data_IF_381677520200
#
_entry.id   IF_381677520200
#
_cell.length_a   1.000
_cell.length_b   1.000
_cell.length_c   1.000
_cell.angle_alpha   90.00
_cell.angle_beta   90.00
_cell.angle_gamma   90.00
#
_symmetry.space_group_name_H-M   'P 1'
#
loop_
_entity.id
_entity.type
_entity.pdbx_description
1 polymer ?
#
# COMPACT_ATOMS: atom_id res chain seq x y z
N UNK A 1 71.08 -7.91 25.86
CA UNK A 1 70.57 -6.78 25.93
C UNK A 1 68.92 -6.32 25.80
N UNK A 2 67.98 -6.39 26.07
CA UNK A 2 66.59 -6.83 25.82
C UNK A 2 66.19 -5.88 24.66
N UNK A 3 65.11 -6.50 23.77
CA UNK A 3 64.33 -6.23 22.78
C UNK A 3 63.42 -4.96 22.75
N UNK A 4 63.78 -4.08 22.18
CA UNK A 4 63.00 -2.93 22.29
C UNK A 4 61.28 -2.84 21.00
N UNK A 5 59.95 -3.20 21.30
CA UNK A 5 59.30 -3.77 20.61
C UNK A 5 58.08 -2.73 20.87
N UNK A 6 58.27 -1.55 19.77
CA UNK A 6 57.52 -0.85 19.41
C UNK A 6 55.82 -0.91 18.96
N UNK A 7 54.99 -1.08 19.78
CA UNK A 7 53.91 -1.30 18.91
C UNK A 7 52.98 -0.15 18.89
N UNK A 8 52.06 0.16 17.98
CA UNK A 8 51.66 1.63 16.97
C UNK A 8 50.53 1.72 17.86
N UNK A 9 50.71 2.64 19.47
CA UNK A 9 49.51 2.90 20.04
C UNK A 9 48.80 4.28 19.47
N UNK A 10 47.74 3.97 18.67
CA UNK A 10 46.63 4.46 18.38
C UNK A 10 46.21 5.63 18.95
N UNK A 11 46.44 6.63 18.52
CA UNK A 11 46.03 8.10 19.41
C UNK A 11 44.42 8.25 20.02
N UNK A 12 44.61 7.96 21.12
CA UNK A 12 43.25 8.10 21.93
C UNK A 12 42.65 9.45 21.37
N UNK A 13 42.77 10.27 20.99
CA UNK A 13 42.16 11.67 20.47
C UNK A 13 40.90 10.90 19.17
N UNK A 14 41.62 10.03 18.09
CA UNK A 14 40.79 9.30 17.38
C UNK A 14 39.48 8.64 18.16
N UNK A 15 40.09 7.95 18.70
CA UNK A 15 38.82 7.59 19.44
C UNK A 15 38.37 7.83 20.33
N UNK A 16 38.62 9.25 20.74
CA UNK A 16 37.39 10.46 21.45
C UNK A 16 36.61 10.94 20.21
N UNK A 17 37.46 11.32 18.98
CA UNK A 17 36.62 11.62 18.38
C UNK A 17 35.31 11.05 17.36
N UNK A 18 35.82 8.97 17.46
CA UNK A 18 34.69 8.20 16.99
C UNK A 18 33.73 8.58 17.73
N UNK A 19 34.22 8.06 19.18
CA UNK A 19 33.12 8.35 20.17
C UNK A 19 31.88 9.49 19.92
N UNK A 20 32.34 10.36 19.86
CA UNK A 20 31.95 12.55 19.98
C UNK A 20 30.85 12.22 18.62
N UNK A 21 31.40 11.60 17.35
CA UNK A 21 30.63 11.42 16.17
C UNK A 21 29.24 10.33 16.14
N UNK A 22 29.21 9.08 17.03
CA UNK A 22 28.43 8.52 17.64
C UNK A 22 27.27 9.15 18.77
N UNK A 23 27.58 10.22 19.24
CA UNK A 23 26.44 10.79 19.85
C UNK A 23 25.53 11.42 19.10
N UNK A 24 23.91 11.62 19.41
CA UNK A 24 23.27 12.46 19.03
C UNK A 24 23.26 13.48 19.64
N UNK A 25 23.99 14.61 18.93
CA UNK A 25 23.85 15.80 19.77
C UNK A 25 22.85 16.80 20.00
N UNK A 26 21.94 16.27 20.69
CA UNK A 26 20.80 16.75 21.26
C UNK A 26 21.05 18.09 22.08
N UNK A 27 22.16 19.16 21.69
CA UNK A 27 22.05 20.24 22.40
C UNK A 27 20.75 21.50 21.93
N UNK A 28 19.79 21.47 23.38
CA UNK A 28 18.98 22.41 23.63
C UNK A 28 19.83 23.29 25.06
N UNK A 29 20.33 24.49 25.07
CA UNK A 29 21.34 25.18 26.05
C UNK A 29 20.02 25.14 27.96
N UNK A 30 20.16 25.01 28.43
CA UNK A 30 19.33 24.68 29.44
C UNK A 30 19.69 26.37 30.17
N UNK A 31 18.34 26.46 30.57
CA UNK A 31 18.33 27.52 31.82
C UNK A 31 16.92 27.60 32.52
N UNK A 32 17.16 27.33 33.83
CA UNK A 32 16.72 27.20 35.48
C UNK A 32 15.03 27.08 35.86
N UNK A 33 14.96 26.12 36.27
CA UNK A 33 13.72 26.15 37.44
C UNK A 33 12.42 26.65 37.53
N UNK A 34 11.67 26.02 37.32
CA UNK A 34 10.53 25.75 38.37
C UNK A 34 9.29 25.35 38.38
N UNK A 35 8.42 24.44 38.74
CA UNK A 35 7.15 24.25 38.87
C UNK A 35 6.51 22.73 38.08
N UNK A 36 6.38 21.98 38.83
CA UNK A 36 5.72 20.54 39.65
C UNK A 36 4.56 20.24 39.00
N UNK A 37 4.21 19.88 37.82
CA UNK A 37 2.72 18.83 37.53
C UNK A 37 3.45 17.88 36.42
N UNK A 38 2.29 17.01 36.23
CA UNK A 38 2.86 15.62 35.33
C UNK A 38 2.84 15.25 34.57
N UNK A 39 4.09 15.02 34.14
CA UNK A 39 3.59 14.55 32.55
C UNK A 39 3.72 12.70 32.00
N UNK A 40 3.25 12.12 30.77
CA UNK A 40 3.02 10.92 31.27
C UNK A 40 4.55 10.44 30.06
N UNK A 41 5.17 9.23 30.11
CA UNK A 41 6.51 9.13 28.79
C UNK A 41 6.07 9.53 27.78
N UNK A 42 6.97 9.70 26.60
CA UNK A 42 6.68 9.87 25.39
C UNK A 42 7.01 8.59 24.90
N UNK A 43 6.25 8.55 23.67
CA UNK A 43 6.42 7.37 22.97
C UNK A 43 7.24 7.77 21.59
N UNK A 44 7.99 6.62 21.46
CA UNK A 44 8.61 6.92 20.39
C UNK A 44 7.49 7.31 19.06
N UNK A 45 7.82 8.26 18.40
CA UNK A 45 7.36 8.53 17.07
C UNK A 45 7.67 7.96 15.89
N UNK A 46 6.86 7.15 16.00
CA UNK A 46 6.87 6.52 14.40
C UNK A 46 6.05 7.74 13.30
N UNK A 47 7.11 7.95 12.66
CA UNK A 47 7.16 8.42 11.23
C UNK A 47 5.39 8.19 10.41
N UNK A 48 4.61 8.80 11.25
CA UNK A 48 3.09 8.32 10.50
C UNK A 48 3.37 9.11 8.94
N UNK A 49 2.77 8.01 8.32
CA UNK A 49 2.73 8.14 6.65
C UNK A 49 1.60 9.31 6.84
N UNK A 50 1.53 10.43 6.47
CA UNK A 50 0.42 10.99 5.90
C UNK A 50 -1.08 10.28 5.69
N UNK A 51 -1.62 10.11 6.34
CA UNK A 51 -3.54 9.78 6.37
C UNK A 51 -4.03 10.34 5.77
N UNK A 52 -4.15 10.84 4.40
CA UNK A 52 -5.13 12.06 4.05
C UNK A 52 -6.38 11.75 4.20
N UNK A 53 -6.94 12.44 5.35
CA UNK A 53 -8.50 12.21 5.63
C UNK A 53 -8.94 13.05 4.79
N UNK A 54 -9.52 11.99 3.55
CA UNK A 54 -10.58 12.62 2.67
C UNK A 54 -11.97 12.92 3.47
N UNK A 55 -12.46 14.21 3.98
CA UNK A 55 -13.65 14.62 4.54
C UNK A 55 -15.15 14.14 3.94
N UNK A 56 -15.61 13.15 4.06
CA UNK A 56 -16.69 12.59 3.82
C UNK A 56 -18.01 13.96 4.17
N UNK A 57 -18.05 14.51 2.99
CA UNK A 57 -19.66 15.40 2.58
C UNK A 57 -20.67 14.48 2.71
N UNK A 58 -21.33 14.90 3.87
CA UNK A 58 -22.58 14.12 3.95
C UNK A 58 -23.24 15.36 3.18
N UNK A 59 -23.54 14.98 1.97
CA UNK A 59 -24.97 15.90 0.81
C UNK A 59 -25.92 15.83 1.90
N UNK A 60 -27.19 16.73 2.61
CA UNK A 60 -28.33 16.61 3.06
C UNK A 60 -29.46 16.46 1.63
N UNK A 61 -30.65 15.62 1.85
CA UNK A 61 -30.82 15.28 0.69
C UNK A 61 -32.09 16.24 0.86
N UNK A 62 -32.19 16.71 -0.60
CA UNK A 62 -33.24 17.78 -0.94
C UNK A 62 -34.04 16.82 -2.14
N UNK A 63 -35.85 16.79 -1.40
CA UNK A 63 -36.70 15.64 -2.50
C UNK A 63 -37.08 16.91 -3.16
N UNK A 64 -36.75 16.53 -4.28
CA UNK A 64 -37.23 16.85 -6.02
C UNK A 64 -38.45 16.68 -6.30
N UNK A 65 -39.47 17.18 -6.61
CA UNK A 65 -41.11 16.48 -6.81
C UNK A 65 -41.12 16.01 -8.20
N UNK A 66 -41.63 14.62 -8.39
CA UNK A 66 -41.97 14.15 -9.48
C UNK A 66 -42.94 15.46 -10.66
N UNK A 67 -41.98 15.22 -11.92
CA UNK A 67 -42.76 15.52 -13.11
C UNK A 67 -42.41 14.50 -14.21
N UNK A 68 -43.17 13.67 -14.68
CA UNK A 68 -43.18 12.85 -15.57
C UNK A 68 -43.34 13.61 -16.80
N UNK A 69 -42.46 13.27 -17.80
CA UNK A 69 -42.80 12.91 -19.29
C UNK A 69 -42.67 12.05 -19.96
N UNK A 70 -43.28 11.67 -21.25
CA UNK A 70 -43.50 10.91 -22.14
C UNK A 70 -42.10 10.16 -23.47
N UNK A 71 -41.84 8.67 -22.93
CA UNK A 71 -41.28 8.10 -23.45
C UNK A 71 -40.00 7.55 -23.86
N UNK A 72 -39.12 7.20 -23.40
CA UNK A 72 -37.75 7.18 -23.23
C UNK A 72 -37.47 5.66 -23.74
N UNK A 73 -36.11 5.30 -24.53
CA UNK A 73 -35.83 4.37 -25.42
C UNK A 73 -35.98 2.99 -24.49
N UNK A 74 -36.02 1.99 -24.67
CA UNK A 74 -35.72 0.62 -23.69
C UNK A 74 -34.68 0.06 -24.03
N UNK A 75 -33.56 1.23 -23.94
CA UNK A 75 -31.41 0.65 -23.36
C UNK A 75 -31.03 0.90 -23.20
N UNK A 76 -31.20 1.43 -21.82
CA UNK A 76 -30.42 1.62 -20.71
C UNK A 76 -30.30 -0.07 -20.13
N UNK A 77 -29.13 -0.43 -19.96
CA UNK A 77 -29.04 -1.90 -19.50
C UNK A 77 -27.90 -1.57 -18.27
N UNK A 78 -28.10 -1.74 -16.83
CA UNK A 78 -27.14 -1.49 -15.79
C UNK A 78 -25.87 -2.21 -15.91
N UNK A 79 -24.79 -1.60 -16.05
CA UNK A 79 -23.76 -2.22 -16.16
C UNK A 79 -23.27 -3.12 -15.23
N UNK A 80 -24.26 -3.16 -13.93
CA UNK A 80 -24.12 -4.58 -12.90
C UNK A 80 -24.51 -5.89 -13.34
N UNK A 81 -25.21 -5.36 -13.97
CA UNK A 81 -25.92 -6.70 -14.67
C UNK A 81 -25.33 -7.66 -15.75
N UNK A 82 -24.29 -6.83 -16.47
CA UNK A 82 -23.66 -7.42 -17.72
C UNK A 82 -22.51 -8.21 -17.30
N UNK A 83 -22.68 -9.44 -17.71
CA UNK A 83 -22.24 -10.50 -17.40
C UNK A 83 -20.93 -11.39 -18.91
N UNK A 84 -21.32 -10.67 -19.63
CA UNK A 84 -21.20 -11.18 -21.25
C UNK A 84 -20.06 -10.11 -21.97
N UNK A 85 -18.85 -10.58 -22.03
CA UNK A 85 -17.99 -9.47 -22.61
C UNK A 85 -17.86 -8.32 -23.53
N UNK A 86 -18.89 -9.05 -24.89
CA UNK A 86 -19.67 -8.12 -25.86
C UNK A 86 -20.06 -6.67 -25.70
N UNK A 87 -21.25 -7.30 -24.60
CA UNK A 87 -21.73 -6.09 -23.96
C UNK A 87 -21.34 -5.34 -22.77
N UNK A 88 -20.17 -5.66 -22.27
CA UNK A 88 -19.51 -4.83 -21.41
C UNK A 88 -18.58 -4.25 -22.57
N UNK A 89 -18.09 -4.40 -23.53
CA UNK A 89 -17.54 -3.58 -24.44
C UNK A 89 -18.12 -2.19 -25.54
N UNK A 90 -19.36 -3.04 -25.26
CA UNK A 90 -20.63 -1.66 -26.22
C UNK A 90 -20.36 -0.63 -24.83
N UNK A 91 -20.68 -1.25 -23.55
CA UNK A 91 -21.35 -0.18 -22.37
C UNK A 91 -19.87 0.64 -22.48
N UNK A 92 -18.81 0.28 -22.01
CA UNK A 92 -17.68 1.15 -21.58
C UNK A 92 -17.90 1.83 -22.86
N UNK A 93 -17.35 1.66 -23.93
CA UNK A 93 -17.12 2.42 -25.39
C UNK A 93 -18.64 3.45 -25.26
N UNK A 94 -19.54 2.99 -24.92
CA UNK A 94 -20.75 4.41 -24.86
C UNK A 94 -20.73 5.28 -24.12
N UNK A 95 -19.90 4.50 -22.59
CA UNK A 95 -19.79 5.71 -21.37
C UNK A 95 -18.45 6.39 -21.75
N UNK A 96 -17.26 6.03 -22.29
CA UNK A 96 -16.13 6.96 -22.51
C UNK A 96 -16.68 7.96 -23.77
N UNK A 97 -17.11 7.62 -24.63
CA UNK A 97 -17.80 8.76 -25.80
C UNK A 97 -18.85 9.81 -24.99
N UNK A 98 -18.84 9.09 -24.01
CA UNK A 98 -20.54 10.63 -23.46
C UNK A 98 -19.59 11.27 -22.33
N UNK A 99 -18.55 10.68 -21.53
CA UNK A 99 -18.20 11.33 -20.56
C UNK A 99 -16.53 11.15 -20.64
N UNK A 100 -15.67 11.95 -21.15
CA UNK A 100 -14.48 12.62 -21.15
C UNK A 100 -13.47 12.49 -19.53
N UNK A 101 -14.44 12.76 -18.80
CA UNK A 101 -14.11 12.72 -17.25
C UNK A 101 -13.49 11.24 -16.78
N UNK A 102 -13.92 10.24 -17.29
CA UNK A 102 -13.77 8.55 -17.17
C UNK A 102 -12.06 8.78 -17.66
N UNK A 103 -11.28 8.74 -18.34
CA UNK A 103 -10.21 8.57 -19.24
C UNK A 103 -9.62 9.15 -18.00
N UNK A 104 -9.68 10.74 -17.92
CA UNK A 104 -9.23 11.49 -16.56
C UNK A 104 -8.92 11.03 -15.49
N UNK A 105 -10.00 10.24 -14.99
CA UNK A 105 -10.27 9.57 -13.58
C UNK A 105 -9.40 7.89 -13.57
N UNK A 106 -8.97 7.44 -14.98
CA UNK A 106 -8.80 6.71 -15.19
C UNK A 106 -6.94 6.66 -15.23
N UNK A 107 -6.63 7.78 -15.88
CA UNK A 107 -5.00 8.35 -15.98
C UNK A 107 -4.56 8.72 -14.71
N UNK A 108 -5.38 9.49 -13.74
CA UNK A 108 -5.30 9.64 -12.43
C UNK A 108 -4.73 8.48 -11.45
N UNK A 109 -5.74 7.18 -11.92
CA UNK A 109 -5.45 6.04 -11.37
C UNK A 109 -4.24 5.36 -11.39
N UNK A 110 -4.34 5.31 -12.88
CA UNK A 110 -2.68 4.67 -12.95
C UNK A 110 -1.85 5.29 -12.14
N UNK A 111 -1.53 6.82 -12.30
CA UNK A 111 -0.54 7.70 -11.98
C UNK A 111 -0.49 7.34 -10.71
N UNK A 112 -1.67 7.82 -9.50
CA UNK A 112 -1.96 7.31 -8.03
C UNK A 112 -1.02 5.86 -8.26
N UNK A 113 -1.49 5.11 -8.62
CA UNK A 113 -0.75 3.53 -8.37
C UNK A 113 0.60 3.31 -8.89
N UNK A 114 1.11 4.38 -9.63
CA UNK A 114 2.60 4.56 -10.00
C UNK A 114 3.61 5.03 -9.05
N UNK A 115 2.36 6.09 -8.09
CA UNK A 115 3.41 6.89 -7.17
C UNK A 115 3.47 6.32 -5.72
N UNK A 116 2.44 5.10 -5.41
CA UNK A 116 2.30 4.62 -4.32
C UNK A 116 3.43 3.53 -4.22
N UNK A 117 3.13 2.76 -5.61
CA UNK A 117 4.52 2.04 -5.52
C UNK A 117 5.51 2.11 -5.26
N UNK A 118 6.05 3.24 -6.08
CA UNK A 118 7.51 4.13 -6.21
C UNK A 118 7.77 4.44 -4.41
N UNK A 119 6.94 5.22 -3.90
CA UNK A 119 7.10 4.90 -2.78
C UNK A 119 7.25 4.10 -1.85
N UNK A 120 6.64 2.90 -1.75
CA UNK A 120 6.73 1.75 -0.97
C UNK A 120 7.99 1.32 -1.91
N UNK A 121 8.35 0.84 -2.84
CA UNK A 121 9.69 0.63 -3.14
C UNK A 121 10.67 1.23 -2.67
N UNK A 122 10.74 2.79 -2.76
CA UNK A 122 11.58 3.90 -1.84
C UNK A 122 12.33 3.22 -0.73
N UNK A 123 10.72 3.38 0.14
CA UNK A 123 10.62 3.32 1.86
C UNK A 123 11.48 1.79 2.01
N UNK A 124 11.07 0.96 1.49
CA UNK A 124 11.56 -0.55 1.13
C UNK A 124 13.51 -0.42 0.98
N UNK A 125 13.64 -0.11 0.41
CA UNK A 125 15.09 0.53 0.07
C UNK A 125 15.33 1.14 1.31
N UNK A 126 15.01 2.19 1.59
CA UNK A 126 15.60 3.27 2.56
C UNK A 126 15.50 2.47 4.42
N UNK A 127 14.74 1.21 4.44
CA UNK A 127 14.73 0.03 5.08
C UNK A 127 16.25 -0.34 5.11
N UNK A 128 16.26 -0.89 4.41
CA UNK A 128 17.67 -1.77 4.16
C UNK A 128 18.76 -1.05 3.87
N UNK A 129 19.16 0.26 3.68
CA UNK A 129 19.84 1.35 3.83
C UNK A 129 20.46 1.49 5.58
N UNK A 130 19.06 1.80 6.40
CA UNK A 130 19.24 1.54 8.02
C UNK A 130 19.65 0.40 8.59
N UNK A 131 18.83 -0.90 7.73
CA UNK A 131 19.83 -1.75 8.65
C UNK A 131 20.83 -2.28 8.55
N UNK A 132 21.59 -1.38 7.41
CA UNK A 132 22.81 -1.68 6.74
C UNK A 132 24.10 -0.99 8.11
N UNK A 133 23.60 0.17 7.94
CA UNK A 133 23.40 1.68 8.74
C UNK A 133 23.75 1.17 10.26
N UNK A 134 23.15 0.28 10.80
CA UNK A 134 22.75 -0.30 12.54
C UNK A 134 23.68 -1.01 11.82
N UNK A 135 23.88 -2.47 11.25
CA UNK A 135 24.89 -3.39 11.44
C UNK A 135 26.43 -2.52 11.54
N UNK A 136 26.81 -1.34 10.68
CA UNK A 136 27.89 -1.40 9.56
C UNK A 136 28.58 -0.85 11.68
N UNK A 137 27.83 0.27 12.47
CA UNK A 137 27.65 1.08 13.49
C UNK A 137 27.98 -0.06 15.08
N UNK A 138 27.10 -1.36 14.67
CA UNK A 138 27.22 -1.99 15.73
C UNK A 138 28.54 -3.08 15.75
N UNK A 139 29.33 -3.27 14.25
CA UNK A 139 30.61 -3.60 13.80
C UNK A 139 31.75 -2.88 14.54
N UNK A 140 31.55 -1.66 14.56
CA UNK A 140 32.54 -0.55 14.32
C UNK A 140 32.62 -0.53 16.18
N UNK A 141 31.37 -0.60 17.18
CA UNK A 141 30.71 -0.38 18.09
C UNK A 141 31.72 -1.72 18.79
N UNK A 142 31.40 -2.82 18.35
CA UNK A 142 32.28 -4.28 18.79
C UNK A 142 33.74 -3.98 18.68
N UNK A 143 34.19 -3.38 17.89
CA UNK A 143 35.87 -3.42 17.22
C UNK A 143 36.00 -2.55 18.33
N UNK A 144 36.08 -1.70 18.76
CA UNK A 144 36.47 -0.20 19.26
C UNK A 144 36.08 -1.17 21.18
N UNK A 145 34.91 -1.57 21.13
CA UNK A 145 34.96 -2.64 22.54
C UNK A 145 36.08 -3.82 22.85
N UNK A 146 36.48 -5.02 21.49
CA UNK A 146 37.16 -5.61 21.38
C UNK A 146 38.76 -4.56 22.05
N UNK A 147 39.10 -3.78 21.32
CA UNK A 147 40.31 -3.16 21.43
C UNK A 147 40.47 -2.34 22.40
N UNK A 148 39.50 -2.25 23.53
CA UNK A 148 40.18 -1.73 24.61
C UNK A 148 39.74 -3.04 25.90
N UNK A 149 39.82 -4.47 25.16
CA UNK A 149 39.79 -5.17 26.46
C UNK A 149 38.27 -6.01 27.12
N UNK A 150 37.19 -4.72 26.27
CA UNK A 150 35.94 -5.50 26.61
C UNK A 150 35.66 -6.82 25.72
N UNK A 151 34.17 -7.17 26.65
CA UNK A 151 33.89 -8.22 26.00
C UNK A 151 32.37 -8.36 25.08
N UNK A 152 32.41 -8.56 23.71
CA UNK A 152 31.20 -8.46 23.08
C UNK A 152 29.92 -9.05 24.03
N UNK A 153 28.63 -8.57 23.91
CA UNK A 153 27.46 -9.64 24.16
C UNK A 153 26.70 -10.09 23.34
N UNK A 154 26.94 -11.52 23.40
CA UNK A 154 26.11 -12.37 21.85
C UNK A 154 24.58 -12.17 22.62
N UNK A 155 24.02 -11.56 21.59
CA UNK A 155 22.71 -11.84 21.68
C UNK A 155 21.92 -10.81 22.18
N UNK A 156 22.05 -9.06 22.13
CA UNK A 156 21.45 -8.17 22.88
C UNK A 156 21.30 -6.85 21.54
N UNK A 157 21.59 -6.87 20.42
CA UNK A 157 21.74 -6.49 19.25
C UNK A 157 20.35 -6.37 18.66
N UNK A 158 19.72 -5.14 17.90
CA UNK A 158 18.84 -5.42 17.07
C UNK A 158 19.14 -5.38 15.74
N UNK A 159 20.24 -6.26 15.43
CA UNK A 159 20.77 -6.20 14.05
C UNK A 159 20.91 -7.86 13.41
N UNK A 160 20.34 -8.60 14.59
CA UNK A 160 20.72 -9.77 14.39
C UNK A 160 19.73 -10.27 12.94
N UNK A 161 19.98 -11.24 11.95
CA UNK A 161 19.91 -11.29 10.57
C UNK A 161 18.50 -11.59 10.36
N UNK A 162 17.62 -12.42 11.37
CA UNK A 162 16.15 -12.63 11.74
C UNK A 162 15.58 -12.14 11.95
N UNK A 163 15.91 -10.44 13.02
CA UNK A 163 15.30 -9.45 13.58
C UNK A 163 15.16 -8.32 12.03
N UNK A 164 16.08 -8.17 11.43
CA UNK A 164 16.11 -7.87 10.47
C UNK A 164 15.03 -8.24 9.14
N UNK A 165 14.99 -9.31 8.61
CA UNK A 165 13.97 -10.23 8.07
C UNK A 165 13.02 -9.92 8.50
N UNK A 166 12.39 -9.72 9.96
CA UNK A 166 11.25 -9.71 10.47
C UNK A 166 10.79 -8.43 9.79
N UNK A 167 11.43 -7.49 10.66
CA UNK A 167 10.99 -6.12 10.16
C UNK A 167 10.99 -5.54 8.53
N UNK A 168 11.56 -6.23 7.97
CA UNK A 168 11.12 -6.56 6.20
C UNK A 168 10.02 -6.99 6.34
N UNK A 169 9.65 -8.13 6.33
CA UNK A 169 8.59 -8.37 6.70
C UNK A 169 7.23 -7.65 7.30
N UNK A 170 7.02 -7.03 7.98
CA UNK A 170 6.25 -6.53 8.57
C UNK A 170 5.86 -4.88 7.97
N UNK A 171 7.33 -4.48 7.22
CA UNK A 171 7.12 -3.29 6.28
C UNK A 171 6.03 -3.80 5.28
N UNK A 172 6.61 -5.20 4.68
CA UNK A 172 5.80 -5.87 3.51
C UNK A 172 4.64 -6.27 3.52
N UNK A 173 4.29 -6.55 4.33
CA UNK A 173 2.94 -6.70 4.94
C UNK A 173 1.87 -5.32 5.28
N UNK A 174 2.34 -4.23 5.65
CA UNK A 174 2.11 -3.07 5.46
C UNK A 174 1.47 -2.91 4.02
N UNK A 175 2.46 -2.95 3.45
CA UNK A 175 2.41 -2.57 1.79
C UNK A 175 1.50 -3.45 1.49
N UNK A 176 1.00 -4.55 1.35
CA UNK A 176 0.06 -5.71 1.39
C UNK A 176 -1.00 -5.23 1.38
N UNK A 177 -1.09 -4.69 2.61
CA UNK A 177 -2.80 -4.49 3.03
C UNK A 177 -3.04 -3.15 2.42
N UNK A 178 -1.64 -1.81 2.26
CA UNK A 178 -2.42 -0.62 1.55
C UNK A 178 -2.03 -1.07 0.23
N UNK A 179 -2.05 -1.57 -0.77
CA UNK A 179 -2.47 -2.35 -2.28
C UNK A 179 -3.65 -2.85 -2.46
N UNK A 180 -3.78 -4.05 -1.42
CA UNK A 180 -5.45 -4.66 -1.32
C UNK A 180 -6.37 -3.33 -1.22
N UNK A 181 -6.22 -2.32 -0.02
CA UNK A 181 -7.59 -1.21 0.12
C UNK A 181 -7.26 0.09 -1.23
N UNK A 182 -5.81 -0.08 -1.70
CA UNK A 182 -6.03 0.69 -3.17
C UNK A 182 -7.01 0.03 -4.58
N UNK A 183 -6.52 -1.15 -4.32
CA UNK A 183 -7.20 -1.95 -5.61
C UNK A 183 -8.74 -2.19 -5.51
N UNK A 184 -8.97 -1.89 -4.16
CA UNK A 184 -10.97 -2.09 -3.38
C UNK A 184 -11.05 -0.55 -4.02
N UNK A 185 -10.36 0.26 -3.59
CA UNK A 185 -11.00 1.90 -3.95
C UNK A 185 -10.89 2.00 -5.65
N UNK A 186 -10.08 1.57 -6.36
CA UNK A 186 -9.95 2.07 -7.46
C UNK A 186 -11.10 1.11 -8.72
N UNK A 187 -11.62 0.12 -7.58
CA UNK A 187 -12.47 -0.99 -8.51
C UNK A 187 -13.72 0.28 -7.91
N UNK A 188 -14.07 0.50 -7.00
CA UNK A 188 -15.19 1.04 -6.50
C UNK A 188 -15.26 1.86 -7.35
N UNK A 189 -14.16 2.52 -7.82
CA UNK A 189 -13.83 3.77 -8.61
C UNK A 189 -14.98 3.80 -10.11
N UNK A 190 -14.18 2.69 -10.52
CA UNK A 190 -14.64 2.31 -11.78
C UNK A 190 -16.05 1.93 -11.96
N UNK A 191 -16.40 1.23 -11.31
CA UNK A 191 -17.71 0.83 -10.99
C UNK A 191 -18.65 1.82 -10.94
N UNK A 192 -18.62 3.35 -10.00
CA UNK A 192 -19.07 4.34 -9.70
C UNK A 192 -19.32 5.24 -11.31
N UNK A 193 -17.99 5.49 -11.95
CA UNK A 193 -17.91 5.36 -13.19
C UNK A 193 -18.98 4.47 -14.63
N UNK A 194 -19.47 4.04 -14.01
CA UNK A 194 -20.26 2.60 -15.31
C UNK A 194 -19.79 1.77 -15.90
N UNK A 195 -18.40 1.65 -15.11
CA UNK A 195 -17.33 0.55 -15.97
C UNK A 195 -18.15 -0.70 -15.53
N UNK A 196 -18.56 -1.74 -16.67
CA UNK A 196 -19.13 -3.04 -16.64
C UNK A 196 -17.82 -3.78 -15.25
N UNK A 197 -17.83 -5.02 -14.62
CA UNK A 197 -17.48 -6.03 -14.27
C UNK A 197 -16.96 -5.48 -12.82
N UNK A 198 -16.76 -4.54 -12.31
CA UNK A 198 -16.05 -3.91 -11.49
C UNK A 198 -17.89 -3.64 -10.23
N UNK A 199 -18.72 -3.99 -10.22
CA UNK A 199 -19.89 -3.98 -9.79
C UNK A 199 -21.00 -5.10 -10.24
N UNK A 200 -20.32 -5.76 -11.02
CA UNK A 200 -21.04 -7.47 -11.14
C UNK A 200 -21.87 -7.46 -10.14
N UNK A 201 -23.07 -7.30 -10.03
CA UNK A 201 -24.52 -8.09 -8.76
C UNK A 201 -24.00 -9.56 -8.15
N UNK A 202 -23.97 -9.56 -6.76
CA UNK A 202 -23.36 -11.00 -5.82
C UNK A 202 -24.21 -11.72 -6.51
N UNK A 203 -26.01 -11.54 -7.08
CA UNK A 203 -26.43 -12.87 -7.60
C UNK A 203 -26.45 -13.50 -8.93
N UNK A 204 -25.46 -12.84 -9.57
CA UNK A 204 -24.69 -13.15 -10.70
C UNK A 204 -23.44 -13.91 -10.54
N UNK A 205 -22.88 -13.76 -9.44
CA UNK A 205 -21.70 -14.70 -9.18
C UNK A 205 -21.33 -16.10 -8.80
N UNK A 206 -20.93 -16.53 -9.23
CA UNK A 206 -20.54 -17.72 -8.63
C UNK A 206 -19.73 -18.30 -7.36
N UNK A 207 -19.73 -18.00 -5.94
CA UNK A 207 -18.63 -18.25 -4.92
C UNK A 207 -17.60 -19.08 -5.54
N UNK A 208 -16.43 -18.64 -5.95
CA UNK A 208 -15.20 -19.88 -5.56
C UNK A 208 -15.51 -21.02 -4.32
N UNK A 209 -16.08 -22.38 -4.43
CA UNK A 209 -15.97 -23.19 -3.24
C UNK A 209 -17.55 -24.01 -3.25
N UNK A 210 -18.27 -23.69 -3.94
CA UNK A 210 -19.33 -24.32 -4.64
C UNK A 210 -19.13 -25.21 -5.46
N UNK A 211 -18.23 -26.51 -4.92
CA UNK A 211 -18.03 -27.84 -6.12
C UNK A 211 -19.64 -28.39 -6.25
N UNK A 212 -20.49 -27.31 -7.34
CA UNK A 212 -21.49 -28.49 -7.54
C UNK A 212 -21.43 -29.29 -9.10
N UNK A 213 -20.46 -30.14 -8.89
CA UNK A 213 -21.01 -31.17 -10.00
C UNK A 213 -20.78 -30.76 -11.23
N UNK A 214 -20.06 -31.19 -12.53
CA UNK A 214 -20.55 -30.95 -13.85
C UNK A 214 -20.97 -32.62 -14.13
N UNK A 215 -22.07 -32.05 -14.40
CA UNK A 215 -23.14 -33.31 -15.20
C UNK A 215 -24.03 -32.85 -15.55
N UNK A 216 -24.19 -33.12 -16.75
CA UNK A 216 -25.62 -32.73 -17.48
C UNK A 216 -26.80 -32.90 -17.30
N UNK A 217 -27.51 -31.95 -17.94
CA UNK A 217 -28.84 -32.17 -18.20
C UNK A 217 -30.00 -32.40 -17.12
N UNK A 218 -30.57 -31.33 -17.06
CA UNK A 218 -32.11 -31.23 -16.83
C UNK A 218 -32.91 -30.55 -15.46
N UNK A 219 -33.28 -29.84 -16.08
CA UNK A 219 -34.79 -29.31 -15.19
C UNK A 219 -34.37 -28.16 -13.81
N UNK A 220 -33.73 -27.27 -13.72
CA UNK A 220 -34.37 -25.74 -13.25
C UNK A 220 -35.32 -24.90 -13.90
N UNK A 221 -36.20 -24.43 -14.23
CA UNK A 221 -36.73 -23.32 -14.46
C UNK A 221 -36.89 -21.97 -13.63
N UNK A 222 -35.28 -21.35 -13.62
CA UNK A 222 -35.22 -20.27 -13.73
C UNK A 222 -33.83 -19.94 -14.16
N UNK A 223 -33.84 -20.01 -15.67
CA UNK A 223 -32.09 -19.60 -16.12
C UNK A 223 -31.33 -18.47 -16.09
N UNK A 224 -31.23 -18.58 -14.90
CA UNK A 224 -30.30 -17.11 -14.46
C UNK A 224 -28.88 -17.66 -15.08
N UNK A 225 -28.34 -17.34 -16.09
CA UNK A 225 -26.99 -17.16 -16.18
C UNK A 225 -25.70 -16.27 -15.20
N UNK A 226 -24.95 -17.47 -14.68
CA UNK A 226 -24.32 -17.01 -13.50
C UNK A 226 -22.78 -16.97 -14.17
N UNK A 227 -21.80 -16.41 -13.53
CA UNK A 227 -20.60 -16.20 -14.02
C UNK A 227 -19.62 -16.64 -13.32
N UNK A 228 -18.60 -17.50 -13.08
CA UNK A 228 -18.00 -17.60 -12.11
C UNK A 228 -16.70 -16.44 -11.96
N UNK A 229 -16.27 -16.86 -10.52
CA UNK A 229 -15.35 -15.72 -9.84
C UNK A 229 -13.97 -15.47 -10.88
N UNK A 230 -13.65 -16.45 -10.89
CA UNK A 230 -11.84 -16.46 -12.02
C UNK A 230 -12.44 -16.15 -13.31
N UNK A 231 -13.60 -16.38 -13.85
CA UNK A 231 -14.17 -15.66 -15.37
C UNK A 231 -14.36 -14.51 -15.33
N UNK A 232 -15.15 -13.91 -14.11
CA UNK A 232 -15.53 -12.02 -13.74
C UNK A 232 -13.95 -11.86 -13.79
N UNK A 233 -12.63 -12.25 -12.79
CA UNK A 233 -11.61 -11.50 -12.55
C UNK A 233 -11.22 -11.40 -13.87
N UNK A 234 -11.19 -12.33 -15.12
CA UNK A 234 -10.28 -12.24 -16.53
C UNK A 234 -10.99 -11.04 -17.30
N UNK A 235 -12.49 -10.54 -17.05
CA UNK A 235 -13.17 -9.80 -18.01
C UNK A 235 -12.80 -8.93 -17.19
N UNK A 236 -12.80 -8.20 -16.25
CA UNK A 236 -11.97 -7.22 -14.79
C UNK A 236 -10.62 -6.78 -15.84
N UNK A 237 -9.78 -7.62 -16.03
CA UNK A 237 -8.63 -7.70 -16.73
C UNK A 237 -8.32 -7.45 -17.72
N UNK A 238 -9.28 -7.75 -18.41
CA UNK A 238 -9.30 -7.46 -19.73
C UNK A 238 -9.85 -6.19 -20.26
N UNK A 239 -11.15 -5.83 -19.26
CA UNK A 239 -11.63 -4.12 -19.16
C UNK A 239 -10.96 -3.08 -19.10
N UNK A 240 -9.79 -3.55 -17.79
CA UNK A 240 -9.01 -2.45 -17.60
C UNK A 240 -7.82 -2.39 -18.64
N UNK A 241 -6.96 -3.46 -19.54
CA UNK A 241 -6.38 -3.22 -20.51
C UNK A 241 -7.19 -2.36 -21.58
N UNK A 242 -8.44 -2.60 -22.05
CA UNK A 242 -9.14 -1.73 -22.90
C UNK A 242 -8.60 -0.34 -22.30
N UNK A 243 -8.90 0.19 -20.99
CA UNK A 243 -8.99 1.63 -21.04
C UNK A 243 -7.74 2.09 -20.52
N UNK A 244 -6.70 1.30 -20.11
CA UNK A 244 -5.11 1.85 -20.48
C UNK A 244 -4.88 1.88 -21.87
N UNK A 245 -4.94 1.18 -22.85
CA UNK A 245 -4.91 1.72 -24.37
C UNK A 245 -5.80 2.50 -24.61
N UNK A 246 -6.85 3.02 -24.14
CA UNK A 246 -7.62 4.52 -24.29
C UNK A 246 -6.93 5.32 -23.66
N UNK A 247 -5.92 4.94 -22.60
CA UNK A 247 -5.56 6.89 -22.31
C UNK A 247 -4.45 7.23 -23.01
N UNK A 248 -3.85 5.71 -23.17
CA UNK A 248 -2.51 6.04 -24.19
C UNK A 248 -2.67 6.38 -25.74
N UNK A 249 -3.52 6.72 -26.48
CA UNK A 249 -3.88 7.40 -27.49
C UNK A 249 -4.27 8.99 -27.26
#
# INVERSE_FOLDING_TARGET
MTSNNEAPTRDLASILKTLASLTPQNQQPQTEFTGYQPHPPPQPHIEQVPAQSWQRQESTSHIARSTTPPGLPKNHVDPATIIDWSAGLRCVMKVVAKNDDILQEVRRMIKSQNDNEQQWFKGREALIERQKKRQEGQKKLDEVLRAVGGTVPVGGSNTIPEELARELETYDMKVYRAQMQMTREMSNNLRNLGVPFFGTRSDLVRPAGREGTASSADGSKDGKVMIDEAELVKLQRRMLTILEDLCND
#
